data_IF_952699636342
#
_entry.id   IF_952699636342
#
_cell.length_a   1.000
_cell.length_b   1.000
_cell.length_c   1.000
_cell.angle_alpha   90.00
_cell.angle_beta   90.00
_cell.angle_gamma   90.00
#
_symmetry.space_group_name_H-M   'P 1'
#
loop_
_entity.id
_entity.type
_entity.pdbx_description
1 polymer ?
#
# COMPACT_ATOMS: atom_id res chain seq x y z
N UNK A 1 1.76 19.15 1.40
CA UNK A 1 3.42 19.00 0.75
C UNK A 1 3.49 19.98 0.52
N UNK A 2 2.98 21.13 -0.53
CA UNK A 2 4.02 22.19 -1.15
C UNK A 2 4.23 23.44 -0.49
N UNK A 3 3.52 23.76 0.33
CA UNK A 3 3.34 25.04 1.11
C UNK A 3 4.87 25.27 1.59
N UNK A 4 4.90 24.26 2.55
CA UNK A 4 6.33 24.31 3.53
C UNK A 4 7.64 24.13 2.55
N UNK A 5 7.58 23.25 1.54
CA UNK A 5 8.52 23.54 0.42
C UNK A 5 9.11 24.74 -0.43
N UNK A 6 7.93 25.27 -0.35
CA UNK A 6 8.10 26.34 -1.17
C UNK A 6 8.73 27.82 -0.16
N UNK A 7 8.71 27.90 1.29
CA UNK A 7 8.90 28.44 2.46
C UNK A 7 10.28 27.77 2.83
N UNK A 8 10.67 26.67 2.49
CA UNK A 8 12.18 26.22 2.71
C UNK A 8 12.89 26.55 1.97
N UNK A 9 12.54 26.51 0.74
CA UNK A 9 13.54 27.28 -0.23
C UNK A 9 13.70 28.66 -0.41
N UNK A 10 12.70 29.65 -0.36
CA UNK A 10 13.32 30.61 0.49
C UNK A 10 13.94 31.01 1.67
N UNK A 11 13.63 30.57 2.75
CA UNK A 11 14.96 30.15 3.70
C UNK A 11 16.29 30.00 3.14
N UNK A 12 16.09 28.65 2.29
CA UNK A 12 17.77 28.39 1.85
C UNK A 12 18.03 29.34 1.14
N UNK A 13 17.54 30.09 0.43
CA UNK A 13 18.25 31.20 -0.86
C UNK A 13 18.93 32.64 0.17
N UNK A 14 17.83 33.11 1.16
CA UNK A 14 18.21 33.94 2.37
C UNK A 14 19.26 33.46 3.01
N UNK A 15 19.18 32.14 3.78
CA UNK A 15 20.76 31.90 4.50
C UNK A 15 21.73 31.96 3.43
N UNK A 16 21.52 31.58 2.37
CA UNK A 16 23.12 32.01 1.49
C UNK A 16 23.40 33.27 0.95
N UNK A 17 22.27 34.02 0.62
CA UNK A 17 22.61 35.89 1.14
C UNK A 17 23.19 36.44 2.50
N UNK A 18 22.61 35.94 3.60
CA UNK A 18 23.31 36.25 4.85
C UNK A 18 24.95 35.84 4.34
N UNK A 19 25.19 34.34 4.32
CA UNK A 19 26.46 34.04 3.65
C UNK A 19 27.10 34.85 3.12
N UNK A 20 26.93 35.14 1.83
CA UNK A 20 27.39 35.89 1.21
C UNK A 20 27.71 37.49 1.59
N UNK A 21 26.34 37.95 2.10
CA UNK A 21 26.53 39.63 2.84
C UNK A 21 27.71 39.51 3.95
N UNK A 22 28.20 38.50 4.74
CA UNK A 22 29.10 38.43 5.95
C UNK A 22 30.34 38.55 5.16
N UNK A 23 30.60 37.70 3.85
CA UNK A 23 31.45 37.99 3.40
C UNK A 23 31.87 39.05 2.44
N UNK A 24 30.99 39.63 2.30
CA UNK A 24 31.01 41.31 1.30
C UNK A 24 31.24 42.39 1.69
N UNK A 25 30.85 42.07 3.26
CA UNK A 25 30.73 43.75 4.53
C UNK A 25 32.03 42.93 5.53
N UNK A 26 31.75 41.81 6.15
CA UNK A 26 32.65 41.76 7.17
C UNK A 26 34.13 40.85 6.76
N UNK A 27 34.20 40.24 5.81
CA UNK A 27 35.22 39.72 5.23
C UNK A 27 35.18 38.22 5.80
N UNK A 28 34.04 37.68 6.46
CA UNK A 28 33.92 36.62 6.96
C UNK A 28 32.33 36.09 7.08
N UNK A 29 32.72 34.74 6.62
CA UNK A 29 31.15 33.88 5.68
C UNK A 29 30.80 33.97 6.98
N UNK A 30 31.22 33.85 8.67
CA UNK A 30 30.55 33.69 9.54
C UNK A 30 29.98 34.35 10.60
N UNK A 31 29.74 35.52 9.76
CA UNK A 31 29.75 36.93 10.79
C UNK A 31 27.90 37.22 10.96
N UNK A 32 26.99 36.46 10.13
CA UNK A 32 26.09 36.17 10.35
C UNK A 32 25.66 34.87 10.92
N UNK A 33 26.38 33.91 11.32
CA UNK A 33 26.22 32.70 11.63
C UNK A 33 25.67 32.22 13.03
N UNK A 34 24.48 31.85 13.30
CA UNK A 34 24.13 32.13 15.09
C UNK A 34 25.09 30.83 15.46
N UNK A 35 25.20 31.27 16.98
CA UNK A 35 26.45 30.48 17.73
C UNK A 35 25.94 29.24 18.26
N UNK A 36 26.82 28.31 17.50
CA UNK A 36 27.16 26.77 18.04
C UNK A 36 25.83 26.23 16.80
N UNK A 37 25.46 26.45 15.43
CA UNK A 37 24.98 26.20 14.49
C UNK A 37 25.94 26.39 13.14
N UNK A 38 26.12 25.44 12.10
CA UNK A 38 26.99 25.18 11.64
C UNK A 38 26.14 25.69 9.97
N UNK A 39 25.27 26.28 10.32
CA UNK A 39 24.03 26.19 8.59
C UNK A 39 22.82 27.24 8.73
N UNK A 40 22.65 28.02 10.52
CA UNK A 40 21.77 28.74 10.35
C UNK A 40 22.29 30.26 10.62
N UNK A 41 21.50 30.99 10.09
CA UNK A 41 22.10 32.89 9.92
C UNK A 41 21.14 33.70 10.49
N UNK A 42 21.30 34.58 11.48
CA UNK A 42 20.77 35.46 12.09
C UNK A 42 20.17 36.44 10.96
N UNK A 43 19.44 36.82 10.60
CA UNK A 43 18.94 37.64 9.59
C UNK A 43 18.45 39.08 10.10
N UNK A 44 19.52 40.16 9.89
CA UNK A 44 19.50 41.83 10.26
C UNK A 44 17.71 41.84 10.31
N UNK A 45 17.34 42.73 11.16
CA UNK A 45 16.12 43.35 11.39
C UNK A 45 16.23 44.63 10.72
N UNK A 46 17.12 45.36 10.74
CA UNK A 46 17.39 46.65 9.93
C UNK A 46 18.09 46.40 8.82
N UNK A 47 18.28 47.75 8.27
CA UNK A 47 18.29 48.04 6.76
C UNK A 47 19.68 48.03 7.19
N UNK A 48 20.52 47.32 6.19
CA UNK A 48 21.84 47.32 6.00
C UNK A 48 22.51 48.03 4.69
N UNK A 49 23.23 48.81 4.97
CA UNK A 49 24.02 49.78 4.52
C UNK A 49 25.64 49.47 4.14
N UNK A 50 25.96 49.78 2.66
CA UNK A 50 27.60 49.38 2.69
C UNK A 50 28.60 50.80 3.22
N UNK A 51 29.52 51.16 3.26
CA UNK A 51 30.80 52.27 3.38
C UNK A 51 30.45 53.32 2.73
N UNK A 52 29.55 52.62 1.02
CA UNK A 52 29.54 53.96 0.58
C UNK A 52 27.89 54.57 0.80
N UNK A 53 27.24 54.10 1.47
CA UNK A 53 26.00 54.68 2.02
C UNK A 53 24.87 53.77 1.17
N UNK A 54 25.22 53.11 0.00
CA UNK A 54 24.25 52.28 -0.82
C UNK A 54 23.47 51.01 0.18
N UNK A 55 22.20 50.78 0.24
CA UNK A 55 21.39 50.09 0.50
C UNK A 55 21.71 48.45 0.24
N UNK A 56 22.24 47.55 0.93
CA UNK A 56 22.99 46.41 0.65
C UNK A 56 22.05 45.26 0.64
N UNK A 57 21.02 45.32 2.04
CA UNK A 57 19.81 44.55 2.45
C UNK A 57 18.76 45.15 3.26
N UNK A 58 17.45 44.35 2.90
CA UNK A 58 16.73 45.15 3.36
C UNK A 58 15.80 43.86 3.90
N UNK A 59 14.99 43.76 4.89
CA UNK A 59 14.39 42.62 5.41
C UNK A 59 12.76 43.15 5.46
N UNK A 60 12.25 42.30 4.32
CA UNK A 60 10.67 42.54 4.25
C UNK A 60 9.97 41.90 5.06
N UNK A 61 10.49 40.38 5.90
CA UNK A 61 10.44 40.17 7.04
C UNK A 61 10.47 39.85 8.37
N UNK A 62 10.19 40.72 9.27
CA UNK A 62 10.66 41.59 10.06
C UNK A 62 9.98 40.38 11.11
N UNK A 63 10.91 39.68 12.38
CA UNK A 63 10.58 38.65 13.38
C UNK A 63 10.67 37.44 12.57
N UNK A 64 11.41 37.01 11.11
CA UNK A 64 11.69 36.11 10.84
C UNK A 64 13.34 36.00 10.65
N UNK A 65 13.92 34.81 12.51
CA UNK A 65 15.15 34.45 12.20
C UNK A 65 15.06 33.56 13.65
N UNK A 66 16.45 32.67 13.58
CA UNK A 66 17.05 32.24 12.37
C UNK A 66 16.85 31.78 11.05
N UNK A 67 17.22 31.78 10.06
CA UNK A 67 17.20 31.12 8.43
C UNK A 67 18.45 30.18 8.21
N UNK A 68 17.30 28.69 7.79
CA UNK A 68 18.89 27.93 7.83
C UNK A 68 18.96 27.41 6.50
N UNK A 69 20.56 27.04 6.22
CA UNK A 69 20.64 26.38 4.89
C UNK A 69 20.04 24.90 5.16
N UNK A 70 19.13 24.45 4.05
CA UNK A 70 18.93 23.03 3.66
C UNK A 70 20.06 22.15 3.82
N UNK A 71 19.92 20.82 4.02
CA UNK A 71 20.89 19.76 4.22
C UNK A 71 20.17 18.66 3.90
N UNK A 72 20.35 18.35 2.88
CA UNK A 72 19.99 16.86 2.68
C UNK A 72 20.13 15.67 3.56
N UNK A 73 21.63 15.58 3.94
CA UNK A 73 21.75 14.50 5.45
C UNK A 73 20.45 14.52 6.34
N UNK A 74 20.04 16.02 6.74
CA UNK A 74 19.29 16.01 7.55
C UNK A 74 18.13 16.49 7.50
N UNK A 75 17.02 15.71 6.21
CA UNK A 75 16.05 16.32 5.73
C UNK A 75 15.10 16.59 7.03
N UNK A 76 15.16 15.74 8.26
CA UNK A 76 13.91 15.79 9.25
C UNK A 76 14.33 16.83 10.22
N UNK A 77 15.38 17.26 10.05
CA UNK A 77 15.37 19.36 10.80
C UNK A 77 15.09 20.00 10.32
N UNK A 78 14.36 19.73 8.84
CA UNK A 78 13.90 20.82 8.04
C UNK A 78 12.90 21.79 8.02
N UNK A 79 11.93 20.95 8.54
CA UNK A 79 10.64 21.11 9.05
C UNK A 79 10.65 22.04 10.04
N UNK A 80 11.59 21.71 11.57
CA UNK A 80 11.31 22.35 12.63
C UNK A 80 12.40 23.66 12.82
N UNK A 81 13.89 23.94 11.79
CA UNK A 81 14.19 25.03 11.72
C UNK A 81 12.90 25.95 10.87
N UNK A 82 12.72 25.27 9.84
CA UNK A 82 11.54 26.73 9.41
C UNK A 82 10.35 27.24 10.57
N UNK A 83 10.04 26.10 11.16
CA UNK A 83 9.07 26.78 12.17
C UNK A 83 9.63 27.54 13.55
N UNK A 84 11.09 26.97 14.24
CA UNK A 84 11.84 27.73 14.92
C UNK A 84 12.52 29.37 14.26
N UNK A 85 12.38 29.29 12.57
CA UNK A 85 12.47 30.74 12.54
C UNK A 85 11.52 32.16 12.64
N UNK A 86 10.22 31.45 13.20
CA UNK A 86 9.41 32.28 13.96
C UNK A 86 9.39 32.34 15.00
N UNK A 87 10.91 32.47 16.11
CA UNK A 87 11.05 32.72 17.29
C UNK A 87 11.32 34.42 17.65
N UNK A 88 11.18 35.58 16.62
CA UNK A 88 11.52 36.16 16.99
C UNK A 88 10.19 37.15 16.76
N UNK A 89 9.90 38.58 17.72
CA UNK A 89 10.93 39.10 19.06
C UNK A 89 10.96 37.94 20.12
N UNK A 90 11.27 37.77 21.31
CA UNK A 90 11.91 37.45 22.52
C UNK A 90 10.59 37.83 23.45
N UNK A 91 9.11 38.40 22.66
CA UNK A 91 8.45 38.64 23.58
C UNK A 91 7.07 37.60 23.81
N UNK A 92 6.36 36.40 24.15
CA UNK A 92 5.75 36.51 25.00
C UNK A 92 6.39 35.23 25.73
N UNK A 93 7.10 35.67 27.09
CA UNK A 93 7.58 35.14 27.78
C UNK A 93 9.21 34.16 26.96
N UNK A 94 10.19 34.95 26.41
CA UNK A 94 11.31 34.86 26.02
C UNK A 94 12.12 33.69 24.92
N UNK A 95 10.83 32.99 24.64
CA UNK A 95 11.12 31.14 23.70
C UNK A 95 10.76 31.85 22.38
N UNK A 96 9.59 32.85 21.88
CA UNK A 96 9.03 33.19 20.60
C UNK A 96 7.93 32.14 20.49
N UNK A 97 8.03 32.12 18.80
CA UNK A 97 6.81 31.17 18.56
C UNK A 97 6.91 29.77 18.27
N UNK A 98 7.96 29.57 17.89
CA UNK A 98 8.71 28.55 17.53
C UNK A 98 8.62 27.08 17.97
N UNK A 99 8.75 27.10 19.41
CA UNK A 99 8.69 25.68 19.98
C UNK A 99 7.03 25.88 20.30
N UNK A 100 6.06 26.71 20.28
CA UNK A 100 4.57 26.45 19.96
C UNK A 100 4.08 26.10 18.68
N UNK A 101 4.59 26.28 18.02
CA UNK A 101 4.65 25.86 16.24
C UNK A 101 5.07 24.79 16.12
N UNK A 102 5.95 23.96 16.34
CA UNK A 102 6.52 22.58 16.55
C UNK A 102 5.66 21.92 16.75
N UNK A 103 5.23 22.09 18.57
CA UNK A 103 4.20 21.18 19.33
C UNK A 103 2.69 21.37 18.10
N UNK A 104 2.18 22.43 17.68
CA UNK A 104 1.23 22.35 16.71
C UNK A 104 1.33 21.32 15.48
N UNK A 105 2.62 21.33 15.73
CA UNK A 105 2.49 20.72 13.87
C UNK A 105 3.02 19.58 14.04
N UNK A 106 3.76 18.68 15.30
CA UNK A 106 3.21 17.79 15.73
C UNK A 106 2.25 17.04 15.80
N UNK A 107 1.50 17.41 16.57
CA UNK A 107 -0.51 17.41 16.81
C UNK A 107 -0.72 17.56 15.74
N UNK A 108 -0.57 17.92 14.64
CA UNK A 108 -1.32 18.18 13.66
C UNK A 108 -1.08 17.12 12.53
N UNK A 109 0.21 16.62 12.82
CA UNK A 109 1.05 15.74 11.51
C UNK A 109 0.10 14.02 12.78
N UNK A 110 -0.05 13.92 13.69
CA UNK A 110 -0.16 12.76 14.35
C UNK A 110 -1.79 12.60 14.06
N UNK A 111 -2.53 13.75 14.10
CA UNK A 111 -4.32 13.70 13.64
C UNK A 111 -4.10 13.44 12.29
N UNK A 112 -3.31 13.93 10.97
CA UNK A 112 -3.24 13.36 10.05
C UNK A 112 -3.30 12.24 9.41
N UNK A 113 -1.83 11.68 10.01
CA UNK A 113 -1.81 10.37 10.26
C UNK A 113 -2.98 9.57 10.18
N UNK A 114 -3.18 9.80 11.74
CA UNK A 114 -4.33 8.86 12.19
C UNK A 114 -5.57 9.28 11.45
N UNK A 115 -6.21 10.37 10.81
CA UNK A 115 -7.16 10.39 10.18
C UNK A 115 -7.14 9.57 8.18
N UNK A 116 -5.52 10.03 8.27
CA UNK A 116 -5.31 9.21 6.34
C UNK A 116 -5.71 8.11 6.57
N UNK A 117 -5.06 7.13 7.80
CA UNK A 117 -5.13 5.59 8.00
C UNK A 117 -6.30 5.08 8.47
N UNK A 118 -7.15 5.74 9.31
CA UNK A 118 -8.24 5.22 9.42
C UNK A 118 -9.31 5.59 8.16
N UNK A 119 -9.16 6.63 7.13
CA UNK A 119 -9.67 6.38 5.81
C UNK A 119 -9.37 5.30 5.10
N UNK A 120 -8.26 5.15 4.87
CA UNK A 120 -7.13 4.01 4.04
C UNK A 120 -7.76 3.27 3.96
N UNK A 121 -7.54 2.30 5.70
CA UNK A 121 -7.94 0.95 5.94
C UNK A 121 -9.51 0.73 5.54
N UNK A 122 -10.01 1.96 5.47
CA UNK A 122 -11.87 1.64 5.47
C UNK A 122 -12.08 1.24 4.05
N UNK A 123 -11.01 1.81 2.80
CA UNK A 123 -11.32 1.58 1.73
C UNK A 123 -10.87 0.03 1.49
N UNK A 124 -9.65 -0.01 1.73
CA UNK A 124 -8.77 -1.60 1.47
C UNK A 124 -10.01 -2.32 2.50
N UNK A 125 -10.74 -2.33 3.14
CA UNK A 125 -11.55 -3.26 4.12
C UNK A 125 -12.74 -3.54 2.77
N UNK A 126 -13.20 -2.50 2.40
CA UNK A 126 -14.36 -2.53 1.44
C UNK A 126 -13.97 -3.29 0.06
N UNK A 127 -13.00 -3.26 -0.35
CA UNK A 127 -12.20 -3.58 -1.22
C UNK A 127 -11.88 -4.81 -1.35
N UNK A 128 -11.65 -5.47 -0.04
CA UNK A 128 -11.12 -6.59 0.60
C UNK A 128 -12.66 -7.71 1.04
N UNK A 129 -13.29 -7.11 1.31
CA UNK A 129 -14.64 -7.61 1.24
C UNK A 129 -16.08 -7.38 0.44
N UNK A 130 -15.29 -7.34 -1.09
CA UNK A 130 -15.97 -7.28 -2.52
C UNK A 130 -17.05 -6.20 -2.07
N UNK A 131 -16.80 -5.10 -1.77
CA UNK A 131 -17.85 -3.93 -1.48
C UNK A 131 -18.43 -4.19 -1.09
N UNK A 132 -18.72 -4.56 -0.10
CA UNK A 132 -19.85 -5.28 1.15
C UNK A 132 -19.92 -3.70 2.40
N UNK A 133 -20.55 -3.09 2.17
CA UNK A 133 -21.15 -1.87 3.17
C UNK A 133 -21.06 -1.84 4.87
N UNK A 134 -21.12 -3.08 5.22
CA UNK A 134 -21.59 -4.39 6.83
C UNK A 134 -20.22 -5.18 6.52
N UNK A 135 -19.10 -4.93 6.95
CA UNK A 135 -17.88 -5.70 7.92
C UNK A 135 -17.66 -5.77 8.92
N UNK A 136 -17.09 -6.87 9.50
CA UNK A 136 -16.43 -6.26 11.14
C UNK A 136 -15.34 -5.39 11.21
N UNK A 137 -15.73 -4.98 12.59
CA UNK A 137 -14.81 -3.88 12.72
C UNK A 137 -13.05 -4.51 13.04
N UNK A 138 -12.70 -5.74 13.23
CA UNK A 138 -11.56 -6.22 13.08
C UNK A 138 -11.02 -6.69 12.26
N UNK A 139 -12.02 -6.89 10.82
CA UNK A 139 -11.05 -6.69 9.51
C UNK A 139 -10.93 -5.38 8.82
N UNK A 140 -11.31 -4.29 9.77
CA UNK A 140 -10.70 -3.09 9.21
C UNK A 140 -9.32 -2.90 10.49
N UNK A 141 -9.37 -3.06 11.28
CA UNK A 141 -8.12 -3.24 12.40
C UNK A 141 -7.07 -4.14 11.71
N UNK A 142 -7.39 -5.18 11.14
CA UNK A 142 -6.67 -5.98 10.77
C UNK A 142 -6.14 -5.05 9.81
N UNK A 143 -6.70 -4.44 8.96
CA UNK A 143 -5.90 -3.74 7.16
C UNK A 143 -4.80 -2.60 8.18
N UNK A 144 -5.73 -2.00 9.14
CA UNK A 144 -4.80 -0.86 9.66
C UNK A 144 -3.68 -1.55 10.31
N UNK A 145 -3.33 -2.37 10.98
CA UNK A 145 -2.22 -2.53 11.51
C UNK A 145 -1.11 -3.54 10.52
N UNK A 146 -1.96 -3.78 9.75
CA UNK A 146 -0.63 -4.15 8.32
C UNK A 146 -0.41 -3.50 7.51
N UNK A 147 -0.71 -2.38 7.78
CA UNK A 147 -0.35 -0.85 6.54
C UNK A 147 0.97 -0.58 7.54
N UNK A 148 0.68 0.01 9.10
CA UNK A 148 1.43 0.33 10.05
C UNK A 148 2.69 -0.77 9.91
N UNK A 149 2.29 -1.61 9.92
CA UNK A 149 3.41 -2.62 9.85
C UNK A 149 4.55 -2.58 8.27
N UNK A 150 3.72 -2.63 7.47
CA UNK A 150 4.41 -2.47 6.06
C UNK A 150 5.37 -1.20 6.46
N UNK A 151 4.77 -0.11 6.62
CA UNK A 151 5.21 1.50 6.47
C UNK A 151 6.66 1.10 7.76
N UNK A 152 6.18 0.72 8.74
CA UNK A 152 7.60 0.06 10.09
C UNK A 152 8.81 -0.65 9.08
N UNK A 153 8.22 -1.63 8.35
CA UNK A 153 9.30 -2.50 7.60
C UNK A 153 10.50 -1.65 6.71
N UNK A 154 9.47 -0.33 5.79
CA UNK A 154 9.95 0.05 5.09
C UNK A 154 10.87 1.17 5.14
N UNK A 155 10.40 1.53 6.40
CA UNK A 155 11.15 2.79 7.38
C UNK A 155 12.62 1.99 7.71
N UNK A 156 12.30 0.89 8.32
CA UNK A 156 13.81 0.26 8.89
C UNK A 156 14.48 -0.44 7.83
N UNK A 157 14.03 -0.84 6.81
CA UNK A 157 14.78 -1.16 5.48
C UNK A 157 15.82 0.26 4.99
N UNK A 158 14.65 1.11 4.52
CA UNK A 158 15.65 2.20 3.68
C UNK A 158 16.41 2.85 4.78
N UNK A 159 16.85 2.53 6.26
CA UNK A 159 17.91 3.16 6.66
C UNK A 159 17.74 4.72 6.69
N UNK A 160 18.98 5.33 6.59
CA UNK A 160 19.10 6.61 5.97
C UNK A 160 18.64 7.01 5.14
N UNK A 161 18.59 6.14 4.34
CA UNK A 161 17.55 6.76 2.60
C UNK A 161 16.07 6.61 2.89
N UNK A 162 15.60 5.86 4.08
CA UNK A 162 13.93 5.89 4.12
C UNK A 162 13.20 6.24 3.10
N UNK A 163 13.49 7.94 2.95
CA UNK A 163 12.76 8.32 1.84
C UNK A 163 12.68 8.07 0.52
N UNK A 164 13.77 7.82 0.14
CA UNK A 164 14.40 7.15 -1.23
C UNK A 164 14.02 5.44 -1.47
N UNK A 165 13.61 4.70 -0.39
CA UNK A 165 12.45 3.76 -0.41
C UNK A 165 11.07 4.20 -0.73
N UNK A 166 11.00 4.46 0.53
CA UNK A 166 9.40 5.14 0.22
C UNK A 166 8.63 5.63 -1.43
N UNK A 167 9.41 6.44 -1.72
CA UNK A 167 9.54 6.86 -2.99
C UNK A 167 9.68 5.91 -4.35
N UNK A 168 10.39 5.31 -3.92
CA UNK A 168 10.51 3.76 -5.00
C UNK A 168 9.57 2.89 -4.79
N UNK A 169 9.13 2.28 -3.86
CA UNK A 169 7.72 1.93 -3.15
C UNK A 169 6.73 2.07 -3.62
N UNK A 170 6.19 3.62 -3.80
CA UNK A 170 5.01 4.32 -4.28
C UNK A 170 4.92 4.51 -5.44
N UNK A 171 6.46 4.24 -6.71
CA UNK A 171 6.41 4.24 -7.88
C UNK A 171 5.88 3.29 -8.50
N UNK A 172 6.52 2.34 -8.27
CA UNK A 172 6.25 0.89 -8.16
C UNK A 172 5.37 0.26 -7.63
N UNK A 173 4.22 1.05 -6.90
CA UNK A 173 3.21 0.12 -6.73
C UNK A 173 2.20 0.98 -7.46
N UNK A 174 1.97 2.48 -7.93
CA UNK A 174 1.41 3.16 -8.38
C UNK A 174 1.29 3.09 -9.80
N UNK A 175 2.43 2.96 -10.55
CA UNK A 175 2.73 2.71 -11.93
C UNK A 175 1.31 1.66 -12.55
N UNK A 176 0.65 0.33 -12.00
CA UNK A 176 0.22 -0.26 -12.96
C UNK A 176 -0.80 0.15 -12.32
N UNK A 177 -1.37 0.75 -10.97
CA UNK A 177 -2.64 1.44 -10.52
C UNK A 177 -3.08 2.37 -12.11
N UNK A 178 -2.19 3.18 -12.01
CA UNK A 178 -1.99 4.50 -13.43
C UNK A 178 -2.36 3.90 -14.58
N UNK A 179 -2.06 2.72 -14.55
CA UNK A 179 -2.50 1.98 -15.99
C UNK A 179 -4.04 1.77 -16.14
N UNK A 180 -4.43 1.39 -14.85
CA UNK A 180 -6.02 0.64 -14.51
C UNK A 180 -7.34 2.09 -14.52
N UNK A 181 -6.52 3.39 -13.88
CA UNK A 181 -7.08 4.27 -13.93
C UNK A 181 -7.38 4.98 -15.66
N UNK A 182 -6.29 4.48 -15.95
CA UNK A 182 -6.97 5.14 -17.35
C UNK A 182 -7.33 4.70 -18.37
N UNK A 183 -7.47 3.02 -18.18
CA UNK A 183 -8.93 2.18 -18.55
C UNK A 183 -9.93 2.86 -17.84
N UNK A 184 -10.07 3.12 -16.56
CA UNK A 184 -11.66 3.17 -15.98
C UNK A 184 -12.18 4.39 -16.35
N UNK A 185 -10.59 5.37 -17.08
CA UNK A 185 -11.67 6.59 -17.80
C UNK A 185 -12.48 6.25 -19.34
N UNK A 186 -11.64 5.57 -20.05
CA UNK A 186 -12.38 5.01 -21.14
C UNK A 186 -13.75 4.18 -20.90
N UNK A 187 -13.61 3.42 -19.77
CA UNK A 187 -14.92 2.55 -19.03
C UNK A 187 -16.06 3.62 -19.01
N UNK A 188 -15.54 4.79 -18.07
CA UNK A 188 -16.81 5.72 -17.77
C UNK A 188 -17.04 6.68 -18.99
N UNK A 189 -16.02 7.02 -19.72
CA UNK A 189 -16.83 7.63 -20.96
C UNK A 189 -17.71 6.56 -21.82
N UNK A 190 -17.58 5.48 -22.67
CA UNK A 190 -18.22 4.61 -23.28
C UNK A 190 -19.36 4.57 -22.23
N UNK A 191 -19.24 4.36 -20.90
CA UNK A 191 -20.76 4.06 -20.03
C UNK A 191 -21.62 5.12 -20.52
N UNK A 192 -20.77 6.35 -20.09
CA UNK A 192 -21.61 7.87 -20.19
C UNK A 192 -21.78 7.92 -21.31
N UNK A 193 -21.35 7.56 -22.41
CA UNK A 193 -21.90 8.21 -23.98
C UNK A 193 -23.35 6.98 -24.04
N UNK A 194 -22.94 5.73 -24.03
CA UNK A 194 -24.59 5.19 -24.05
C UNK A 194 -25.74 4.80 -23.41
N UNK A 195 -25.04 5.38 -22.05
CA UNK A 195 -26.13 5.97 -21.02
C UNK A 195 -27.02 7.24 -21.47
N UNK A 196 -26.26 7.93 -22.59
CA UNK A 196 -27.04 9.32 -23.09
C UNK A 196 -27.67 8.54 -24.28
N UNK A 197 -27.46 7.61 -25.03
CA UNK A 197 -28.18 7.03 -26.40
C UNK A 197 -29.30 5.95 -25.82
N UNK A 198 -29.73 5.68 -24.70
CA UNK A 198 -30.60 4.30 -23.77
C UNK A 198 -31.44 5.40 -22.75
N UNK A 199 -32.87 5.17 -22.70
CA UNK A 199 -33.85 5.70 -22.06
C UNK A 199 -34.09 4.58 -20.96
N UNK A 200 -33.28 3.14 -21.56
CA UNK A 200 -33.73 2.13 -20.61
C UNK A 200 -32.74 1.74 -19.37
N UNK A 201 -33.65 2.15 -18.26
CA UNK A 201 -32.74 1.78 -16.88
C UNK A 201 -32.12 0.18 -16.91
N UNK A 202 -33.04 -0.27 -17.51
CA UNK A 202 -32.29 -2.12 -17.45
C UNK A 202 -31.32 -2.62 -18.22
N UNK A 203 -30.73 -1.82 -19.10
CA UNK A 203 -29.71 -2.01 -20.14
C UNK A 203 -28.39 -2.64 -19.44
N UNK A 204 -28.25 -2.79 -18.61
CA UNK A 204 -26.92 -3.71 -17.80
C UNK A 204 -27.35 -4.83 -17.15
N UNK A 205 -27.85 -5.94 -17.36
CA UNK A 205 -27.29 -6.87 -16.76
C UNK A 205 -25.98 -7.23 -16.96
N UNK A 206 -25.06 -7.46 -16.13
CA UNK A 206 -23.94 -7.80 -15.99
C UNK A 206 -23.27 -9.01 -17.06
N UNK A 207 -23.69 -9.82 -17.46
CA UNK A 207 -23.55 -10.43 -17.88
C UNK A 207 -24.47 -12.05 -17.01
N UNK A 208 -25.28 -13.15 -17.75
CA UNK A 208 -26.16 -14.39 -17.18
C UNK A 208 -25.04 -15.01 -16.32
N UNK A 209 -24.07 -15.09 -16.62
CA UNK A 209 -23.48 -16.02 -15.77
C UNK A 209 -23.10 -15.83 -14.74
N UNK A 210 -23.39 -16.91 -14.07
CA UNK A 210 -22.66 -17.15 -12.27
C UNK A 210 -21.40 -16.38 -11.98
N UNK A 211 -21.51 -15.32 -11.33
CA UNK A 211 -20.23 -14.57 -10.95
C UNK A 211 -19.31 -15.76 -9.96
N UNK A 212 -17.81 -16.03 -9.96
CA UNK A 212 -17.05 -16.84 -9.51
C UNK A 212 -15.93 -15.96 -8.76
N UNK A 213 -16.55 -14.56 -7.83
CA UNK A 213 -15.29 -13.53 -7.28
C UNK A 213 -14.93 -14.35 -6.35
N UNK A 214 -13.77 -14.05 -6.33
CA UNK A 214 -12.52 -14.45 -4.97
C UNK A 214 -12.78 -13.69 -3.81
N UNK A 215 -13.54 -13.71 -2.68
CA UNK A 215 -13.68 -12.97 -1.58
C UNK A 215 -12.04 -12.82 -1.09
N UNK A 216 -11.24 -11.77 -1.15
CA UNK A 216 -10.28 -12.07 -0.58
C UNK A 216 -10.09 -12.05 1.52
N UNK A 217 -11.35 -11.28 1.79
CA UNK A 217 -11.90 -11.16 2.63
C UNK A 217 -13.36 -12.36 2.96
N UNK A 218 -12.70 -13.33 3.28
CA UNK A 218 -14.21 -14.52 3.26
C UNK A 218 -13.83 -16.03 3.80
N UNK A 219 -14.66 -16.82 3.70
CA UNK A 219 -14.34 -18.11 3.49
C UNK A 219 -13.45 -18.38 5.03
N UNK A 220 -12.24 -18.51 5.07
CA UNK A 220 -11.18 -19.16 5.58
C UNK A 220 -11.44 -18.11 7.11
N UNK A 221 -11.21 -16.78 6.44
CA UNK A 221 -11.29 -15.34 7.61
C UNK A 221 -12.07 -14.90 8.37
N UNK A 222 -13.72 -15.60 8.17
CA UNK A 222 -14.68 -15.61 8.47
C UNK A 222 -14.21 -16.29 10.19
N UNK A 223 -12.96 -17.32 10.14
CA UNK A 223 -12.55 -17.61 11.31
C UNK A 223 -11.73 -16.50 12.40
N UNK A 224 -11.47 -15.35 11.66
CA UNK A 224 -11.24 -13.69 12.67
C UNK A 224 -12.45 -13.60 13.09
N UNK A 225 -13.77 -13.20 12.79
CA UNK A 225 -14.57 -12.66 12.80
C UNK A 225 -15.58 -13.57 14.28
N UNK A 226 -15.39 -14.82 13.75
CA UNK A 226 -16.05 -16.26 14.64
C UNK A 226 -15.59 -15.82 15.97
N UNK A 227 -13.74 -15.89 15.87
CA UNK A 227 -13.00 -15.79 17.50
C UNK A 227 -13.63 -14.69 17.41
N UNK A 228 -13.70 -13.44 17.03
CA UNK A 228 -13.97 -12.43 18.01
C UNK A 228 -15.19 -12.06 18.39
N UNK A 229 -16.11 -12.83 17.61
CA UNK A 229 -17.26 -12.87 17.95
C UNK A 229 -17.95 -12.96 19.43
N UNK A 230 -16.60 -14.51 19.66
CA UNK A 230 -16.88 -14.90 21.02
C UNK A 230 -17.72 -16.55 20.63
N UNK A 231 -17.97 -16.63 19.46
CA UNK A 231 -18.85 -17.57 18.92
C UNK A 231 -20.45 -17.30 18.47
N UNK A 232 -20.11 -16.10 18.66
CA UNK A 232 -21.98 -15.83 17.99
C UNK A 232 -21.88 -14.81 16.35
N UNK A 233 -22.51 -15.75 15.94
CA UNK A 233 -22.70 -15.53 14.55
C UNK A 233 -24.09 -14.62 14.38
N UNK A 234 -24.34 -14.11 13.95
CA UNK A 234 -25.77 -13.57 14.28
C UNK A 234 -26.18 -13.28 12.50
N UNK A 235 -27.44 -14.13 12.75
CA UNK A 235 -28.58 -14.09 11.46
C UNK A 235 -28.44 -13.73 10.54
N UNK A 236 -28.88 -12.46 10.14
CA UNK A 236 -28.85 -10.94 9.60
C UNK A 236 -26.92 -10.96 8.99
N UNK A 237 -26.27 -11.66 9.36
CA UNK A 237 -24.88 -11.88 9.02
C UNK A 237 -24.39 -13.14 8.21
N UNK A 238 -25.41 -13.92 8.02
CA UNK A 238 -24.73 -14.90 7.36
C UNK A 238 -25.95 -15.24 6.35
N UNK A 239 -26.80 -14.09 6.26
CA UNK A 239 -27.23 -13.32 4.80
C UNK A 239 -26.68 -12.87 3.90
N UNK A 240 -25.52 -12.32 4.52
CA UNK A 240 -24.68 -11.06 4.11
C UNK A 240 -23.28 -12.27 3.35
N UNK A 241 -23.70 -13.43 3.82
CA UNK A 241 -22.22 -14.17 3.38
C UNK A 241 -21.11 -13.83 4.18
N UNK A 242 -21.63 -14.02 5.33
CA UNK A 242 -20.25 -14.08 6.69
C UNK A 242 -21.16 -15.21 7.38
N UNK A 243 -20.65 -16.40 6.35
CA UNK A 243 -21.18 -17.70 7.55
C UNK A 243 -19.44 -18.53 8.34
N UNK A 244 -20.12 -18.81 8.99
CA UNK A 244 -18.94 -20.06 9.88
C UNK A 244 -18.28 -20.28 8.41
N UNK A 245 -17.12 -20.13 8.95
CA UNK A 245 -15.50 -20.79 7.81
C UNK A 245 -16.43 -22.27 8.09
N UNK A 246 -16.57 -23.31 6.17
CA UNK A 246 -16.82 -24.40 6.14
C UNK A 246 -15.37 -25.23 6.53
N UNK A 247 -15.61 -26.41 7.24
CA UNK A 247 -14.61 -26.95 7.23
C UNK A 247 -13.76 -27.70 6.24
N UNK A 248 -14.83 -27.42 4.93
CA UNK A 248 -13.79 -27.70 3.67
C UNK A 248 -12.53 -26.54 3.28
N UNK A 249 -13.33 -25.41 3.88
CA UNK A 249 -12.80 -23.71 3.26
C UNK A 249 -11.19 -23.77 4.25
N UNK A 250 -11.36 -24.52 5.45
CA UNK A 250 -10.08 -24.73 6.59
C UNK A 250 -9.12 -25.15 6.32
N UNK A 251 -10.33 -26.65 5.93
CA UNK A 251 -8.37 -27.43 5.59
C UNK A 251 -8.08 -27.69 4.21
N UNK A 252 -8.56 -27.33 3.78
CA UNK A 252 -7.88 -26.90 1.69
C UNK A 252 -7.26 -25.67 1.94
N UNK A 253 -7.29 -24.19 2.76
CA UNK A 253 -6.53 -23.29 2.91
C UNK A 253 -5.14 -24.21 3.47
N UNK A 254 -5.29 -25.03 4.77
CA UNK A 254 -3.97 -25.51 5.09
C UNK A 254 -2.98 -26.23 4.04
N UNK A 255 -3.73 -27.52 3.76
CA UNK A 255 -3.72 -28.05 2.93
C UNK A 255 -2.98 -27.54 1.39
N UNK A 256 -3.71 -26.21 1.56
CA UNK A 256 -3.12 -25.42 -0.53
C UNK A 256 -2.05 -24.45 0.48
N UNK A 257 -1.87 -24.18 1.86
CA UNK A 257 -0.38 -23.70 2.00
C UNK A 257 0.95 -24.45 2.47
N UNK A 258 0.61 -25.84 2.44
CA UNK A 258 1.91 -26.96 2.95
C UNK A 258 1.96 -27.63 1.93
N UNK A 259 0.90 -28.20 1.20
CA UNK A 259 0.89 -29.45 0.19
C UNK A 259 0.17 -29.29 -0.72
N UNK A 260 0.28 -27.91 -1.74
CA UNK A 260 -0.79 -27.21 -2.53
C UNK A 260 -0.54 -29.07 -4.02
N UNK A 261 0.25 -29.25 -4.20
CA UNK A 261 -0.28 -30.84 -4.99
C UNK A 261 -1.03 -31.47 -5.19
N UNK A 262 -1.02 -31.64 -3.35
CA UNK A 262 -2.30 -32.72 -2.90
C UNK A 262 -3.69 -32.08 -3.52
N UNK A 263 -3.96 -30.71 -2.93
CA UNK A 263 -5.05 -30.09 -2.86
C UNK A 263 -5.40 -29.92 -4.78
N UNK A 264 -4.57 -29.62 -5.39
CA UNK A 264 -4.30 -29.81 -7.11
C UNK A 264 -4.95 -31.00 -7.51
N UNK A 265 -4.37 -32.17 -6.88
CA UNK A 265 -4.96 -33.52 -7.35
C UNK A 265 -6.09 -33.88 -7.21
N UNK A 266 -7.06 -32.80 -5.73
CA UNK A 266 -8.48 -33.89 -5.24
C UNK A 266 -9.30 -33.01 -6.07
N UNK A 267 -9.21 -31.39 -6.47
CA UNK A 267 -9.68 -30.45 -7.23
C UNK A 267 -9.89 -31.32 -9.09
N UNK A 268 -9.10 -31.33 -9.33
CA UNK A 268 -8.72 -32.18 -11.22
C UNK A 268 -9.19 -33.27 -10.81
N UNK A 269 -9.44 -34.03 -9.95
CA UNK A 269 -9.86 -35.36 -10.33
C UNK A 269 -11.15 -35.62 -9.75
N UNK A 270 -11.87 -34.56 -9.20
CA UNK A 270 -13.23 -34.65 -8.73
C UNK A 270 -13.71 -33.48 -10.54
N UNK A 271 -12.75 -32.61 -10.40
CA UNK A 271 -13.75 -31.82 -11.82
C UNK A 271 -13.41 -32.60 -13.13
N UNK A 272 -12.59 -33.41 -13.15
CA UNK A 272 -11.98 -34.37 -14.49
C UNK A 272 -11.83 -35.36 -14.29
N UNK A 273 -13.04 -36.25 -14.02
CA UNK A 273 -12.47 -37.89 -13.77
C UNK A 273 -11.49 -38.39 -14.80
N UNK A 274 -12.10 -38.26 -15.82
CA UNK A 274 -11.41 -39.27 -17.24
C UNK A 274 -9.98 -38.72 -17.15
N UNK A 275 -9.40 -37.92 -16.66
CA UNK A 275 -8.03 -37.39 -17.31
C UNK A 275 -6.62 -38.18 -16.47
N UNK A 276 -7.00 -38.89 -15.55
CA UNK A 276 -5.85 -39.08 -14.39
C UNK A 276 -4.39 -39.25 -14.17
N UNK A 277 -4.20 -39.66 -15.59
CA UNK A 277 -2.76 -39.32 -16.14
C UNK A 277 -2.05 -37.90 -15.72
N UNK A 278 -3.34 -37.27 -16.50
CA UNK A 278 -2.65 -35.95 -16.87
C UNK A 278 -3.02 -34.91 -15.53
N UNK A 279 -4.49 -35.14 -14.63
CA UNK A 279 -4.07 -34.64 -13.70
C UNK A 279 -3.26 -34.87 -12.46
N UNK A 280 -2.75 -36.04 -12.56
CA UNK A 280 -1.30 -36.45 -11.92
C UNK A 280 0.09 -35.59 -12.16
N UNK A 281 0.14 -35.45 -13.49
CA UNK A 281 1.14 -34.70 -13.97
C UNK A 281 1.46 -33.19 -14.11
N UNK A 282 -0.07 -32.66 -13.86
CA UNK A 282 -0.12 -31.56 -13.42
C UNK A 282 0.10 -31.07 -12.36
N UNK A 283 -0.30 -31.91 -10.90
CA UNK A 283 -0.21 -31.67 -9.91
C UNK A 283 1.11 -32.04 -9.32
N UNK A 284 2.13 -32.85 -9.49
CA UNK A 284 3.36 -33.09 -9.75
C UNK A 284 4.35 -31.64 -9.80
N UNK A 285 4.25 -31.05 -11.57
CA UNK A 285 4.70 -29.87 -11.97
C UNK A 285 4.30 -28.86 -10.86
N UNK A 286 2.83 -28.28 -10.78
CA UNK A 286 3.06 -27.86 -9.90
C UNK A 286 3.16 -27.51 -8.46
N UNK A 287 3.43 -28.91 -8.01
CA UNK A 287 3.95 -28.86 -6.32
C UNK A 287 5.49 -28.76 -6.46
N UNK A 288 6.11 -29.12 -7.37
CA UNK A 288 7.72 -29.06 -7.93
C UNK A 288 8.25 -27.97 -8.17
N UNK A 289 6.95 -26.63 -8.83
CA UNK A 289 7.07 -25.43 -9.40
C UNK A 289 7.39 -24.43 -7.91
N UNK A 290 6.38 -25.03 -6.81
CA UNK A 290 5.84 -24.59 -5.69
C UNK A 290 7.01 -24.63 -4.78
N UNK A 291 7.80 -25.73 -4.10
CA UNK A 291 8.45 -25.97 -3.47
C UNK A 291 9.85 -25.68 -3.72
N UNK A 292 9.86 -25.43 -5.02
CA UNK A 292 11.30 -25.10 -5.99
C UNK A 292 11.78 -23.40 -5.79
N UNK A 293 10.43 -22.51 -5.56
CA UNK A 293 10.52 -21.32 -5.85
C UNK A 293 10.48 -20.70 -4.54
N UNK A 294 10.07 -21.68 -3.29
CA UNK A 294 10.44 -21.39 -1.54
C UNK A 294 12.00 -22.04 -1.56
N UNK A 295 12.50 -22.59 -1.95
CA UNK A 295 13.69 -23.58 -1.89
C UNK A 295 14.86 -22.53 -2.16
N UNK A 296 14.43 -21.65 -3.32
CA UNK A 296 15.51 -21.12 -4.16
C UNK A 296 15.57 -19.90 -3.13
N UNK A 297 14.35 -19.28 -2.76
CA UNK A 297 14.67 -17.43 -2.27
C UNK A 297 15.09 -18.07 -0.59
N UNK A 298 14.85 -19.44 -0.10
CA UNK A 298 15.54 -19.97 1.40
C UNK A 298 17.19 -20.54 1.52
N UNK A 299 17.76 -20.45 0.09
CA UNK A 299 18.89 -21.11 -0.05
C UNK A 299 19.55 -19.89 -0.46
N UNK A 300 19.32 -18.61 -1.31
CA UNK A 300 19.84 -17.84 -1.85
C UNK A 300 19.64 -16.52 -1.37
N UNK A 301 20.05 -16.22 -0.31
CA UNK A 301 20.16 -14.72 0.22
C UNK A 301 21.39 -14.06 -0.54
N UNK A 302 21.48 -13.16 -1.48
CA UNK A 302 22.18 -12.38 -1.85
C UNK A 302 22.47 -12.46 -3.12
N UNK A 303 22.28 -13.61 -3.76
CA UNK A 303 22.88 -14.09 -5.36
C UNK A 303 21.89 -13.22 -6.23
N UNK A 304 22.08 -11.88 -6.88
CA UNK A 304 20.94 -11.70 -7.72
C UNK A 304 20.75 -12.34 -9.29
N UNK A 305 21.42 -13.02 -9.51
CA UNK A 305 20.89 -13.73 -10.63
C UNK A 305 20.46 -14.74 -10.30
N UNK A 306 20.14 -15.36 -9.12
CA UNK A 306 19.66 -16.98 -8.60
C UNK A 306 17.89 -16.07 -8.27
N UNK A 307 17.93 -15.06 -7.26
CA UNK A 307 16.48 -14.18 -6.93
C UNK A 307 15.62 -14.24 -8.48
N UNK A 308 16.07 -14.12 -9.80
CA UNK A 308 15.43 -13.85 -10.71
C UNK A 308 14.66 -15.42 -11.02
N UNK A 309 15.74 -16.49 -10.88
CA UNK A 309 15.04 -17.35 -10.97
C UNK A 309 13.87 -17.83 -10.53
N UNK A 310 13.93 -17.41 -8.58
CA UNK A 310 13.21 -17.64 -7.90
C UNK A 310 11.50 -16.94 -8.06
N UNK A 311 11.46 -15.65 -8.95
CA UNK A 311 10.69 -15.11 -9.08
C UNK A 311 9.78 -15.50 -10.24
N UNK A 312 10.63 -15.81 -11.05
CA UNK A 312 10.77 -16.68 -12.60
C UNK A 312 9.53 -17.70 -12.49
N UNK A 313 9.89 -18.47 -11.52
CA UNK A 313 9.49 -20.12 -11.05
C UNK A 313 8.14 -20.14 -10.28
N UNK A 314 8.08 -18.65 -9.23
CA UNK A 314 7.28 -18.37 -8.83
C UNK A 314 5.98 -17.63 -9.49
N UNK A 315 6.52 -16.90 -10.23
CA UNK A 315 5.17 -16.19 -11.70
C UNK A 315 4.63 -17.81 -12.60
N UNK A 316 5.74 -18.42 -12.63
CA UNK A 316 5.25 -19.63 -13.48
C UNK A 316 4.50 -20.68 -13.32
N UNK A 317 4.65 -20.73 -11.34
CA UNK A 317 3.48 -22.10 -10.99
C UNK A 317 2.19 -21.01 -10.62
N UNK A 318 2.25 -19.54 -10.68
CA UNK A 318 0.96 -18.66 -10.35
C UNK A 318 0.28 -18.72 -11.72
N UNK A 319 0.85 -19.26 -13.24
CA UNK A 319 0.41 -18.87 -14.62
C UNK A 319 -0.24 -20.23 -14.50
N UNK A 320 0.44 -21.42 -13.92
CA UNK A 320 -0.29 -22.80 -13.95
C UNK A 320 -1.52 -22.63 -13.36
N UNK A 321 -1.24 -22.30 -11.86
CA UNK A 321 -2.79 -22.59 -11.08
C UNK A 321 -3.71 -21.47 -12.02
N UNK A 322 -3.33 -20.43 -12.20
CA UNK A 322 -4.49 -19.88 -12.97
C UNK A 322 -5.34 -20.02 -14.45
N UNK A 323 -4.19 -21.12 -14.84
CA UNK A 323 -4.30 -21.69 -16.38
C UNK A 323 -5.29 -22.44 -15.97
N UNK A 324 -5.53 -23.47 -14.83
CA UNK A 324 -5.90 -24.33 -14.54
C UNK A 324 -7.33 -23.58 -13.98
N UNK A 325 -7.71 -22.57 -12.90
CA UNK A 325 -8.53 -21.95 -12.66
C UNK A 325 -9.26 -21.60 -14.02
N UNK A 326 -9.18 -21.13 -14.65
CA UNK A 326 -9.80 -20.78 -16.16
C UNK A 326 -10.67 -21.79 -16.82
N UNK A 327 -9.52 -22.83 -16.58
CA UNK A 327 -10.52 -24.09 -16.99
C UNK A 327 -11.07 -24.86 -16.62
N UNK A 328 -11.22 -24.69 -15.04
CA UNK A 328 -12.22 -25.29 -14.29
C UNK A 328 -13.47 -24.12 -14.34
N UNK A 329 -13.27 -22.57 -14.54
CA UNK A 329 -14.64 -21.52 -14.80
C UNK A 329 -15.42 -21.98 -16.52
N UNK A 330 -14.25 -22.36 -17.18
CA UNK A 330 -14.94 -22.27 -18.32
C UNK A 330 -16.16 -23.94 -18.36
N UNK A 331 -14.98 -24.85 -17.48
CA UNK A 331 -15.81 -26.34 -17.53
C UNK A 331 -17.24 -26.19 -16.83
N UNK A 332 -17.71 -25.08 -16.04
CA UNK A 332 -19.06 -24.47 -15.21
C UNK A 332 -19.75 -23.46 -16.01
N UNK A 333 -18.66 -23.09 -16.74
CA UNK A 333 -19.65 -21.85 -17.53
C UNK A 333 -20.06 -20.50 -16.57
N UNK A 334 -18.75 -20.50 -15.68
CA UNK A 334 -18.13 -19.78 -14.50
C UNK A 334 -17.92 -18.43 -15.63
N UNK A 335 -18.22 -17.16 -14.76
CA UNK A 335 -17.15 -15.83 -15.50
C UNK A 335 -16.08 -15.58 -15.66
N UNK A 336 -15.68 -15.62 -16.60
CA UNK A 336 -13.94 -15.66 -16.32
C UNK A 336 -13.16 -14.17 -15.99
N UNK A 337 -12.19 -13.91 -15.62
CA UNK A 337 -11.18 -13.26 -15.54
C UNK A 337 -9.64 -12.96 -15.13
N UNK A 338 -8.95 -13.12 -16.19
CA UNK A 338 -7.94 -13.69 -16.71
C UNK A 338 -6.84 -13.13 -15.78
N UNK A 339 -7.15 -11.43 -15.54
CA UNK A 339 -6.05 -11.15 -14.85
C UNK A 339 -6.41 -11.04 -13.31
N UNK A 340 -7.81 -10.91 -12.83
CA UNK A 340 -7.88 -11.25 -11.37
C UNK A 340 -7.45 -13.12 -11.28
N UNK A 341 -7.98 -13.99 -12.31
CA UNK A 341 -7.38 -15.21 -11.86
C UNK A 341 -5.62 -15.11 -11.91
N UNK A 342 -4.84 -14.04 -12.46
CA UNK A 342 -3.74 -14.13 -12.26
C UNK A 342 -3.56 -13.66 -10.84
N UNK A 343 -3.81 -12.50 -10.67
CA UNK A 343 -3.34 -12.08 -8.99
C UNK A 343 -3.60 -12.90 -8.25
N UNK A 344 -4.96 -13.22 -8.08
CA UNK A 344 -5.71 -14.57 -7.04
C UNK A 344 -4.86 -15.72 -7.11
N UNK A 345 -4.02 -16.22 -7.91
CA UNK A 345 -3.03 -17.55 -7.91
C UNK A 345 -2.25 -17.12 -7.79
N UNK A 346 -1.55 -15.92 -7.78
CA UNK A 346 -0.11 -15.34 -7.34
C UNK A 346 -0.20 -14.81 -5.96
N UNK A 347 -0.91 -14.10 -5.32
CA UNK A 347 -0.86 -13.72 -3.88
C UNK A 347 -2.08 -14.65 -2.95
N UNK A 348 -3.12 -15.41 -3.75
CA UNK A 348 -4.05 -15.98 -2.52
C UNK A 348 -4.17 -17.56 -3.13
N UNK A 349 -3.23 -18.04 -3.72
CA UNK A 349 -3.36 -19.32 -3.89
C UNK A 349 -4.19 -20.38 -3.42
N UNK A 350 -3.99 -20.24 -1.42
CA UNK A 350 -4.45 -21.06 -0.96
C UNK A 350 -5.99 -21.70 -0.87
N UNK A 351 -6.55 -20.00 -1.04
CA UNK A 351 -7.74 -19.64 -0.88
C UNK A 351 -8.33 -19.85 -2.51
N UNK A 352 -7.54 -19.94 -3.42
CA UNK A 352 -8.13 -20.51 -5.03
C UNK A 352 -8.93 -21.84 -4.43
N UNK A 353 -7.53 -22.52 -3.98
CA UNK A 353 -7.85 -24.21 -3.49
C UNK A 353 -9.07 -24.64 -3.10
N UNK A 354 -9.12 -24.06 -1.78
CA UNK A 354 -10.01 -23.70 -1.50
C UNK A 354 -11.49 -23.43 -1.70
N UNK A 355 -11.41 -22.50 -2.59
CA UNK A 355 -12.99 -22.04 -3.31
C UNK A 355 -12.99 -22.75 -4.66
N UNK A 356 -11.74 -23.77 -4.96
CA UNK A 356 -12.29 -24.54 -6.41
C UNK A 356 -13.13 -26.04 -5.76
N UNK A 357 -12.03 -26.54 -4.78
CA UNK A 357 -12.89 -27.40 -3.81
C UNK A 357 -14.15 -27.36 -3.53
N UNK A 358 -14.74 -26.49 -2.83
CA UNK A 358 -15.80 -25.95 -2.37
C UNK A 358 -17.11 -25.62 -3.13
N UNK A 359 -16.54 -25.31 -3.96
CA UNK A 359 -17.12 -25.68 -6.19
C UNK A 359 -17.93 -27.27 -5.81
N UNK A 360 -16.55 -27.92 -6.17
CA UNK A 360 -17.17 -28.96 -6.33
C UNK A 360 -17.62 -30.22 -5.16
N UNK A 361 -17.90 -29.73 -4.34
CA UNK A 361 -18.83 -30.23 -3.22
C UNK A 361 -20.10 -29.72 -3.43
N UNK A 362 -20.04 -28.68 -3.44
CA UNK A 362 -21.23 -28.03 -3.90
C UNK A 362 -22.11 -27.99 -5.00
N UNK A 363 -21.43 -28.72 -6.06
CA UNK A 363 -22.09 -29.38 -7.33
C UNK A 363 -22.12 -30.97 -7.49
N UNK A 364 -21.97 -31.37 -6.32
CA UNK A 364 -22.00 -32.75 -5.80
C UNK A 364 -20.79 -34.01 -6.92
N UNK A 365 -20.14 -33.48 -7.09
CA UNK A 365 -19.34 -33.86 -7.94
C UNK A 365 -18.57 -35.06 -7.63
N UNK A 366 -18.37 -36.34 -8.46
CA UNK A 366 -18.27 -37.91 -7.74
C UNK A 366 -16.93 -38.03 -7.30
N UNK A 367 -16.87 -37.49 -6.09
CA UNK A 367 -15.54 -37.95 -4.70
C UNK A 367 -16.01 -37.61 -3.67
N UNK A 368 -16.85 -37.04 -3.24
CA UNK A 368 -17.43 -36.50 -1.73
C UNK A 368 -18.55 -37.83 -1.40
N UNK A 369 -18.35 -39.33 -1.25
CA UNK A 369 -18.83 -39.99 -0.25
C UNK A 369 -17.32 -40.55 0.32
N UNK A 370 -17.78 -39.23 1.82
CA UNK A 370 -17.05 -39.87 2.96
C UNK A 370 -15.80 -38.67 3.38
N UNK A 371 -16.25 -37.97 3.89
CA UNK A 371 -15.16 -37.11 4.61
C UNK A 371 -15.70 -36.06 5.99
#
# INVERSE_FOLDING_TARGET
FCIWGGTGLRQHRQAREMELLGKTLHNDTSYFLVDGSTNCYDVPQETLFNAEGEKVFENFLLGVTPVCRFDSSKAADSSYNVLNSFSFPDTFDGDGLGPILTVIFIISLAIYFATSSDSGSLIVDFLASNGRLHHHWLQRLFWAVTEGAVATALLTAGGSDALSALQAASIVCGLPLCVLLCYMMQSIYCFCQQASLTDDVDFYKASEQPEFPMPIYGGILNIFEYAASLGNVHEERTSKGMDRPKRVQVIYFFKGLFIPGVCMWEVLSAAYPRNTSRNAFTSIVYSTLYYLWIALFACLKNKGGLLGWGWAIFFASATLLMSIRNGFRARFNLRSNEVADFITSAFFWPQVFAQMKQYCVEAGLPHDSEA
#
